data_IF_334587321576
#
_entry.id   IF_334587321576
#
_cell.length_a   1.000
_cell.length_b   1.000
_cell.length_c   1.000
_cell.angle_alpha   90.00
_cell.angle_beta   90.00
_cell.angle_gamma   90.00
#
_symmetry.space_group_name_H-M   'P 1'
#
loop_
_entity.id
_entity.type
_entity.pdbx_description
1 polymer ?
#
# COMPACT_ATOMS: atom_id res chain seq x y z
N UNK A 1 -11.57 21.32 -2.73
CA UNK A 1 -11.67 19.97 -3.20
C UNK A 1 -12.52 19.20 -2.50
N UNK A 2 -13.56 18.47 -3.19
CA UNK A 2 -14.30 17.44 -2.42
C UNK A 2 -14.63 16.38 -2.79
N UNK A 3 -14.10 15.19 -3.09
CA UNK A 3 -14.73 13.94 -3.77
C UNK A 3 -15.55 13.31 -2.77
N UNK A 4 -16.06 12.52 -4.07
CA UNK A 4 -17.47 11.44 -3.07
C UNK A 4 -16.36 10.15 -2.85
N UNK A 5 -16.76 9.46 -2.00
CA UNK A 5 -16.37 7.75 -1.66
C UNK A 5 -16.76 7.59 -0.46
N UNK A 6 -16.74 6.38 -0.17
CA UNK A 6 -17.33 5.77 1.02
C UNK A 6 -15.90 5.90 1.70
N UNK A 7 -15.99 6.50 3.08
CA UNK A 7 -15.42 7.10 4.49
C UNK A 7 -14.15 5.56 4.85
N UNK A 8 -15.19 4.77 5.26
CA UNK A 8 -14.73 3.79 5.77
C UNK A 8 -13.66 2.56 4.99
N UNK A 9 -14.24 2.36 3.61
CA UNK A 9 -13.54 1.50 2.88
C UNK A 9 -12.30 2.48 2.76
N UNK A 10 -12.16 3.58 2.10
CA UNK A 10 -10.91 4.85 2.00
C UNK A 10 -9.84 4.59 3.20
N UNK A 11 -10.24 4.31 4.20
CA UNK A 11 -10.01 4.98 5.67
C UNK A 11 -8.79 2.79 5.25
N UNK A 12 -9.87 2.16 5.43
CA UNK A 12 -9.43 0.68 5.07
C UNK A 12 -8.38 0.26 4.17
N UNK A 13 -8.53 0.81 2.82
CA UNK A 13 -7.32 0.47 2.19
C UNK A 13 -6.18 1.41 2.37
N UNK A 14 -6.40 2.52 2.79
CA UNK A 14 -5.48 3.40 3.60
C UNK A 14 -4.30 2.24 4.47
N UNK A 15 -5.11 1.85 5.50
CA UNK A 15 -4.76 1.55 6.80
C UNK A 15 -3.87 0.09 6.06
N UNK A 16 -4.28 -0.62 5.07
CA UNK A 16 -3.65 -2.10 4.43
C UNK A 16 -2.65 -1.13 3.67
N UNK A 17 -2.49 -0.64 3.48
CA UNK A 17 -1.24 -0.03 2.39
C UNK A 17 0.19 0.52 3.41
N UNK A 18 -0.86 1.18 4.53
CA UNK A 18 0.25 1.25 5.86
C UNK A 18 0.98 0.28 6.49
N UNK A 19 -0.30 -0.66 6.57
CA UNK A 19 0.63 -1.81 7.53
C UNK A 19 1.70 -2.47 6.65
N UNK A 20 1.51 -2.45 5.08
CA UNK A 20 2.42 -3.37 4.37
C UNK A 20 3.82 -2.46 4.47
N UNK A 21 3.67 -1.08 4.06
CA UNK A 21 4.46 -0.23 4.46
C UNK A 21 5.30 -0.43 5.44
N UNK A 22 4.88 -0.04 6.88
CA UNK A 22 5.24 -0.35 8.04
C UNK A 22 6.44 -1.58 8.13
N UNK A 23 5.63 -2.50 7.77
CA UNK A 23 5.91 -3.91 8.04
C UNK A 23 7.27 -3.85 7.16
N UNK A 24 7.37 -3.66 5.79
CA UNK A 24 8.24 -3.96 4.62
C UNK A 24 9.40 -3.01 4.94
N UNK A 25 9.13 -1.71 4.76
CA UNK A 25 10.41 -0.78 5.44
C UNK A 25 11.52 -1.40 6.46
N UNK A 26 12.48 -1.50 6.26
CA UNK A 26 13.73 -1.53 6.77
C UNK A 26 13.93 -0.43 7.86
N UNK A 27 14.79 -1.09 9.09
CA UNK A 27 14.97 0.08 9.93
C UNK A 27 15.71 1.60 9.42
N UNK A 28 15.09 2.68 9.98
CA UNK A 28 15.32 4.09 9.37
C UNK A 28 15.47 4.36 8.01
N UNK A 29 14.19 3.10 7.16
CA UNK A 29 13.46 3.83 5.91
C UNK A 29 12.78 4.71 6.41
N UNK A 30 12.03 5.20 4.95
CA UNK A 30 11.13 6.22 4.80
C UNK A 30 9.30 6.06 4.66
N UNK A 31 8.54 6.46 5.00
CA UNK A 31 7.32 6.09 4.92
C UNK A 31 6.53 7.33 4.33
N UNK A 32 6.15 8.28 3.14
CA UNK A 32 5.86 8.87 2.49
C UNK A 32 4.41 8.68 2.24
N UNK A 33 3.46 9.77 2.71
CA UNK A 33 2.27 9.36 2.34
C UNK A 33 2.00 11.11 1.67
N UNK A 34 1.12 11.18 0.57
CA UNK A 34 1.34 12.41 -0.36
C UNK A 34 -0.17 12.13 -1.12
N UNK A 35 -0.79 13.77 -1.20
CA UNK A 35 -2.25 13.67 -1.27
C UNK A 35 -1.96 15.17 -2.21
N UNK A 36 -2.48 14.71 -3.74
CA UNK A 36 -1.98 15.51 -4.50
C UNK A 36 -3.04 16.00 -5.87
N UNK A 37 -3.98 16.97 -5.81
CA UNK A 37 -4.86 17.52 -6.95
C UNK A 37 -4.39 17.15 -8.20
N UNK A 38 -5.02 16.30 -9.16
CA UNK A 38 -4.62 15.67 -10.41
C UNK A 38 -5.32 16.96 -11.64
N UNK A 39 -6.72 17.27 -10.59
CA UNK A 39 -7.92 17.55 -11.55
C UNK A 39 -8.96 18.12 -10.47
N UNK A 40 -9.90 19.14 -11.10
CA UNK A 40 -11.33 18.99 -10.21
C UNK A 40 -11.99 18.18 -9.26
N UNK A 41 -11.98 17.15 -10.17
CA UNK A 41 -12.50 16.37 -10.01
C UNK A 41 -11.72 14.65 -9.52
N UNK A 42 -10.49 14.64 -9.17
CA UNK A 42 -9.43 13.90 -9.39
C UNK A 42 -8.42 13.79 -8.31
N UNK A 43 -8.31 13.04 -7.29
CA UNK A 43 -7.30 13.24 -6.45
C UNK A 43 -6.48 11.61 -6.60
N UNK A 44 -4.77 11.79 -6.50
CA UNK A 44 -3.78 11.52 -6.03
C UNK A 44 -3.50 10.78 -4.86
N UNK A 45 -3.83 9.64 -4.15
CA UNK A 45 -3.61 9.59 -2.71
C UNK A 45 -2.39 8.33 -3.08
N UNK A 46 -0.95 8.83 -2.54
CA UNK A 46 0.07 8.14 -3.19
C UNK A 46 0.62 7.62 -1.60
N UNK A 47 1.02 6.08 -1.37
CA UNK A 47 1.62 5.74 -0.41
C UNK A 47 3.22 5.26 -0.49
N UNK A 48 4.36 5.67 -0.34
CA UNK A 48 5.88 4.96 -1.16
C UNK A 48 6.53 5.22 0.41
N UNK A 49 7.45 4.10 0.42
CA UNK A 49 8.43 3.54 0.96
C UNK A 49 9.35 3.02 0.50
N UNK A 50 10.36 2.95 1.60
CA UNK A 50 11.87 2.47 1.21
C UNK A 50 12.33 0.79 0.92
N UNK A 51 11.24 0.39 0.87
CA UNK A 51 11.17 -1.07 1.20
C UNK A 51 11.81 -1.72 -0.10
N UNK A 52 11.93 -3.67 0.27
CA UNK A 52 12.34 -4.41 -1.05
C UNK A 52 11.65 -4.10 -2.19
N UNK A 53 10.59 -3.71 -2.73
CA UNK A 53 9.45 -3.48 -3.36
C UNK A 53 9.18 -4.91 -3.93
N UNK A 54 8.66 -4.84 -5.03
CA UNK A 54 7.52 -6.10 -5.87
C UNK A 54 8.56 -6.36 -6.65
N UNK A 55 9.05 -7.64 -7.05
CA UNK A 55 9.43 -7.96 -8.46
C UNK A 55 8.66 -8.13 -9.42
N UNK A 56 8.91 -7.27 -10.67
CA UNK A 56 8.40 -7.23 -11.75
C UNK A 56 7.54 -8.40 -12.32
N UNK A 57 7.61 -9.75 -11.84
CA UNK A 57 7.16 -11.47 -12.32
C UNK A 57 6.00 -10.64 -11.23
N UNK A 58 5.98 -10.51 -10.42
CA UNK A 58 4.86 -10.90 -9.14
C UNK A 58 4.48 -9.82 -8.92
N UNK A 59 4.43 -8.58 -9.76
CA UNK A 59 3.21 -7.27 -9.33
C UNK A 59 2.00 -7.53 -9.82
N UNK A 60 1.68 -8.65 -10.78
CA UNK A 60 0.37 -8.98 -10.83
C UNK A 60 -0.59 -9.57 -10.34
N UNK A 61 0.49 -10.17 -9.54
CA UNK A 61 -0.48 -11.35 -8.52
C UNK A 61 -0.41 -10.30 -7.39
N UNK A 62 -0.17 -9.27 -6.67
CA UNK A 62 -0.75 -8.72 -5.50
C UNK A 62 -1.96 -8.42 -5.38
N UNK A 63 -2.32 -8.36 -6.18
CA UNK A 63 -3.78 -8.52 -5.96
C UNK A 63 -4.44 -9.72 -5.50
N UNK A 64 -4.23 -10.85 -5.87
CA UNK A 64 -4.60 -12.25 -5.53
C UNK A 64 -4.95 -12.63 -4.21
N UNK A 65 -5.74 -12.88 -4.09
CA UNK A 65 -6.07 -13.22 -2.59
C UNK A 65 -4.97 -14.03 -1.47
N UNK A 66 -4.17 -13.94 -0.55
CA UNK A 66 -3.39 -14.60 -0.06
C UNK A 66 -2.02 -15.06 -0.71
N UNK A 67 -1.66 -13.99 -1.81
CA UNK A 67 -0.89 -13.97 -2.42
C UNK A 67 0.42 -13.31 -1.55
N UNK A 68 1.97 -13.66 -1.34
CA UNK A 68 2.75 -13.48 -0.58
C UNK A 68 4.11 -13.84 -1.88
N UNK A 69 5.19 -12.91 -1.59
CA UNK A 69 6.24 -13.21 -1.74
C UNK A 69 6.99 -14.10 -0.92
N UNK A 70 8.06 -15.03 -1.72
CA UNK A 70 8.83 -16.14 -0.76
C UNK A 70 9.90 -15.16 0.44
N UNK A 71 10.37 -14.48 0.02
CA UNK A 71 10.64 -13.56 0.92
C UNK A 71 10.15 -12.89 1.70
N UNK A 72 9.25 -13.05 1.99
CA UNK A 72 7.81 -12.46 3.27
C UNK A 72 7.57 -13.52 3.95
N UNK A 73 7.67 -15.05 3.89
CA UNK A 73 6.92 -16.31 4.34
C UNK A 73 7.27 -15.72 6.02
N UNK A 74 8.43 -15.49 6.53
CA UNK A 74 8.46 -15.55 8.06
C UNK A 74 7.75 -14.06 8.66
N UNK A 75 7.36 -13.42 8.00
CA UNK A 75 6.78 -11.91 8.61
C UNK A 75 5.10 -12.13 8.67
N UNK A 76 5.08 -11.88 10.15
CA UNK A 76 3.34 -12.03 10.36
C UNK A 76 2.17 -11.15 9.32
N UNK A 77 1.01 -11.99 9.55
CA UNK A 77 -0.16 -11.60 9.01
C UNK A 77 -0.88 -12.20 8.16
N UNK A 78 -2.01 -12.24 7.32
CA UNK A 78 -2.96 -12.88 6.79
C UNK A 78 -2.86 -12.69 5.25
N UNK A 79 -1.97 -12.22 4.76
CA UNK A 79 -2.17 -11.73 3.24
C UNK A 79 -3.49 -11.45 2.36
N UNK A 80 -4.01 -10.51 3.13
CA UNK A 80 -5.71 -9.59 2.91
C UNK A 80 -5.31 -8.06 3.15
N UNK A 81 -4.12 -8.16 3.36
CA UNK A 81 -3.45 -6.58 2.51
C UNK A 81 -1.57 -7.00 2.42
#
# INVERSE_FOLDING_TARGET
>A
MRLSGDRDLLFQALANLLDNAIKYTPENGHIAVTLASVDNATAELSVADDGPGIPDAERGHVFQRFFRLESSRTTAGSGLG
#
